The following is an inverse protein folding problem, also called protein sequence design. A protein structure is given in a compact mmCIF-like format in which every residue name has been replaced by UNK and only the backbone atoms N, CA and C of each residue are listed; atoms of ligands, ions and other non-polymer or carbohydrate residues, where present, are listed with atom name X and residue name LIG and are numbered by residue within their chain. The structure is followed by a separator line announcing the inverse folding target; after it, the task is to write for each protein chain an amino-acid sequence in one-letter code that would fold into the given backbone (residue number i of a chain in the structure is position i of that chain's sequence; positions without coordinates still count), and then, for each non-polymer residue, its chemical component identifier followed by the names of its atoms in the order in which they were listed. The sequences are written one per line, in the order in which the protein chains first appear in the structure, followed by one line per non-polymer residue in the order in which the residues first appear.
data_IF_093824133469
#
_entry.id   IF_093824133469
#
_cell.length_a   1.000
_cell.length_b   1.000
_cell.length_c   1.000
_cell.angle_alpha   90.00
_cell.angle_beta   90.00
_cell.angle_gamma   90.00
#
_symmetry.space_group_name_H-M   'P 1'
#
loop_
_entity.id
_entity.type
_entity.pdbx_description
1 polymer ?
#
# COMPACT_ATOMS: atom_id res chain seq x y z
N UNK A 1 5.76 5.86 18.30
CA UNK A 1 4.76 4.63 17.59
C UNK A 1 4.82 4.82 16.54
N UNK A 2 4.38 4.08 15.25
CA UNK A 2 4.95 4.26 13.90
C UNK A 2 3.18 3.93 13.36
N UNK A 3 3.42 4.53 12.12
CA UNK A 3 2.18 4.03 11.14
C UNK A 3 2.61 3.42 10.44
N UNK A 4 2.15 2.18 10.03
CA UNK A 4 2.47 1.43 9.00
C UNK A 4 1.82 1.54 7.64
N UNK A 5 2.40 2.07 6.68
CA UNK A 5 1.57 2.41 4.88
C UNK A 5 2.38 1.11 3.85
N UNK A 6 1.32 0.18 4.00
CA UNK A 6 1.40 -0.47 2.44
C UNK A 6 0.80 0.35 1.18
N UNK A 7 1.91 -0.18 0.00
CA UNK A 7 2.09 1.09 -0.89
C UNK A 7 1.44 -0.23 -2.37
N UNK A 8 1.02 0.11 -3.35
CA UNK A 8 0.40 -0.84 -4.18
C UNK A 8 0.93 -0.19 -5.77
N UNK A 9 1.28 -0.23 -6.84
CA UNK A 9 1.02 0.84 -7.83
C UNK A 9 0.76 -0.31 -9.17
N UNK A 10 -0.24 -0.40 -9.74
CA UNK A 10 -0.15 -0.95 -11.27
C UNK A 10 0.33 0.04 -12.34
N UNK A 11 0.62 -0.45 -13.45
CA UNK A 11 1.06 0.23 -14.42
C UNK A 11 0.52 -0.72 -15.77
N UNK A 12 0.32 0.08 -16.75
CA UNK A 12 -0.30 -0.48 -18.13
C UNK A 12 1.15 -1.53 -18.05
N UNK A 13 0.71 -2.75 -18.87
CA UNK A 13 1.64 -3.72 -19.48
C UNK A 13 2.30 -3.61 -20.87
N UNK A 14 1.62 -2.67 -21.57
CA UNK A 14 2.44 -2.65 -22.75
C UNK A 14 3.35 -1.45 -22.69
N UNK A 15 3.34 -0.32 -21.68
CA UNK A 15 3.95 0.24 -21.22
C UNK A 15 4.30 0.83 -20.03
N UNK A 16 5.01 0.41 -18.48
CA UNK A 16 5.19 1.06 -17.59
C UNK A 16 5.44 2.25 -16.84
N UNK A 17 5.82 3.08 -17.71
CA UNK A 17 5.68 4.44 -17.41
C UNK A 17 4.33 5.02 -17.34
N UNK A 18 3.28 4.27 -17.45
CA UNK A 18 1.96 4.47 -17.13
C UNK A 18 1.31 4.27 -16.05
N UNK A 19 1.39 4.55 -15.56
CA UNK A 19 1.24 4.42 -13.58
C UNK A 19 -0.84 4.23 -13.86
N UNK A 20 -1.28 3.25 -13.76
CA UNK A 20 -2.61 3.15 -13.85
C UNK A 20 -3.47 3.74 -12.69
N UNK A 21 -3.24 2.71 -11.62
CA UNK A 21 -3.84 3.07 -9.80
C UNK A 21 -2.74 2.69 -8.98
N UNK A 22 -2.74 3.94 -8.16
CA UNK A 22 -2.10 3.49 -6.36
C UNK A 22 -3.37 2.75 -5.44
N UNK A 23 -2.67 1.77 -4.73
CA UNK A 23 -3.24 1.56 -3.75
C UNK A 23 -2.30 1.91 -2.43
N UNK A 24 -3.25 2.16 -0.99
CA UNK A 24 -2.26 2.60 0.15
C UNK A 24 -3.18 2.33 1.24
N UNK A 25 -2.66 1.13 2.21
CA UNK A 25 -3.52 0.61 3.20
C UNK A 25 -2.68 1.04 4.30
N UNK A 26 -3.25 2.10 5.29
CA UNK A 26 -2.56 2.77 6.51
C UNK A 26 -3.05 1.77 7.89
N UNK A 27 -1.78 1.92 8.84
CA UNK A 27 -2.25 0.92 9.64
C UNK A 27 -1.39 1.89 10.82
N UNK A 28 -2.47 2.78 12.16
CA UNK A 28 -1.73 3.53 12.45
C UNK A 28 -1.60 2.56 14.28
N UNK A 29 -0.66 1.76 14.01
CA UNK A 29 -0.39 1.46 15.89
C UNK A 29 -0.89 2.09 16.97
N UNK A 30 -1.19 3.42 17.16
CA UNK A 30 -1.83 4.34 18.11
C UNK A 30 -3.20 4.02 18.69
N UNK A 31 -3.99 3.24 17.49
CA UNK A 31 -5.12 3.12 17.77
C UNK A 31 -5.45 1.33 17.90
N UNK A 32 -4.58 0.58 17.99
CA UNK A 32 -4.38 -0.64 18.05
C UNK A 32 -4.54 -0.92 19.68
N UNK A 33 -5.67 -2.17 19.67
CA UNK A 33 -5.50 -2.51 21.18
C UNK A 33 -4.15 -3.90 21.17
N UNK A 34 -3.66 -4.38 22.33
CA UNK A 34 -2.62 -4.89 22.72
C UNK A 34 -2.63 -6.54 21.49
N UNK A 35 -1.49 -6.96 21.33
CA UNK A 35 -1.19 -8.23 20.07
C UNK A 35 -2.02 -9.32 19.91
N UNK A 36 -2.98 -9.99 20.90
CA UNK A 36 -3.21 -10.65 20.78
C UNK A 36 -4.60 -10.97 19.30
N UNK A 37 -5.09 -9.66 19.47
CA UNK A 37 -6.58 -9.78 18.16
C UNK A 37 -6.21 -9.00 16.68
N UNK A 38 -5.38 -10.06 16.07
CA UNK A 38 -4.88 -10.04 14.52
C UNK A 38 -6.50 -9.47 13.94
N UNK A 39 -7.38 -9.59 14.19
CA UNK A 39 -8.65 -9.58 13.44
C UNK A 39 -8.85 -8.11 13.52
N UNK A 40 -9.15 -7.55 14.86
CA UNK A 40 -9.08 -6.19 15.43
C UNK A 40 -7.88 -4.94 14.30
N UNK A 41 -6.67 -5.74 14.37
CA UNK A 41 -5.92 -4.86 13.53
C UNK A 41 -5.87 -4.43 12.09
N UNK A 42 -6.51 -6.06 11.79
CA UNK A 42 -6.73 -6.28 10.17
C UNK A 42 -7.81 -4.70 9.83
N UNK A 43 -9.38 -4.92 11.00
CA UNK A 43 -10.36 -3.94 10.67
C UNK A 43 -9.84 -2.57 10.87
N UNK A 44 -8.89 -2.38 11.49
CA UNK A 44 -8.25 -1.10 11.46
C UNK A 44 -7.26 -0.43 10.71
N UNK A 45 -7.25 -1.11 9.10
CA UNK A 45 -6.85 -0.82 8.03
C UNK A 45 -7.60 0.32 7.48
N UNK A 46 -7.15 1.41 7.09
CA UNK A 46 -7.85 2.24 6.53
C UNK A 46 -6.86 2.42 5.04
N UNK A 47 -7.74 2.19 3.86
CA UNK A 47 -7.66 1.71 2.66
C UNK A 47 -8.35 3.03 1.27
N UNK A 48 -7.24 3.23 0.57
CA UNK A 48 -7.26 3.95 -0.50
C UNK A 48 -7.11 3.57 -1.47
N UNK A 49 -8.01 3.73 -2.91
CA UNK A 49 -7.95 3.46 -3.97
C UNK A 49 -7.79 4.22 -4.96
N UNK A 50 -6.93 5.05 -5.49
CA UNK A 50 -6.61 5.92 -6.75
C UNK A 50 -6.55 5.59 -8.20
N UNK A 51 -7.64 6.04 -8.87
CA UNK A 51 -7.26 5.70 -10.83
C UNK A 51 -6.53 6.86 -11.16
N UNK A 52 -6.16 6.65 -12.10
CA UNK A 52 -5.34 7.84 -12.99
C UNK A 52 -6.20 8.13 -14.05
N UNK A 53 -6.61 9.61 -13.69
CA UNK A 53 -7.70 10.38 -14.80
C UNK A 53 -6.74 9.97 -16.54
N UNK A 54 -8.15 9.74 -17.07
CA UNK A 54 -7.66 9.60 -18.64
C UNK A 54 -6.67 7.95 -18.65
N UNK A 55 -6.73 7.50 -17.86
CA UNK A 55 -6.09 6.26 -17.75
C UNK A 55 -6.55 5.09 -17.99
N UNK A 56 -8.09 5.09 -17.17
CA UNK A 56 -9.03 4.22 -17.32
C UNK A 56 -8.91 3.07 -18.50
N UNK A 57 -8.90 3.32 -19.82
CA UNK A 57 -8.58 2.55 -21.17
C UNK A 57 -7.24 1.53 -21.09
N UNK A 58 -5.98 1.76 -20.49
CA UNK A 58 -5.20 0.41 -20.05
C UNK A 58 -5.39 -0.04 -18.96
N UNK A 59 -6.09 -1.43 -19.60
CA UNK A 59 -6.50 -2.28 -18.68
C UNK A 59 -5.31 -3.15 -18.91
N UNK A 60 -4.53 -4.19 -18.13
CA UNK A 60 -4.13 -5.36 -18.62
C UNK A 60 -4.80 -6.23 -18.54
N UNK A 61 -3.94 -6.97 -19.67
CA UNK A 61 -5.04 -8.44 -20.21
C UNK A 61 -4.73 -9.42 -20.18
N UNK A 62 -3.02 -9.55 -20.34
CA UNK A 62 -1.87 -10.71 -20.41
C UNK A 62 -1.48 -11.85 -19.32
N UNK A 63 -0.96 -10.57 -18.40
CA UNK A 63 -0.17 -10.87 -17.32
C UNK A 63 -0.67 -10.67 -16.19
N UNK A 64 -1.39 -9.75 -15.99
CA UNK A 64 -2.24 -9.46 -14.30
C UNK A 64 -3.61 -8.42 -15.10
N UNK A 65 -4.33 -9.74 -15.39
CA UNK A 65 -5.66 -8.87 -15.54
C UNK A 65 -6.36 -8.07 -14.28
N UNK A 66 -6.40 -7.07 -14.87
CA UNK A 66 -6.62 -6.20 -13.13
C UNK A 66 -8.73 -5.99 -13.53
N UNK A 67 -8.82 -5.64 -12.56
CA UNK A 67 -10.23 -5.10 -12.13
C UNK A 67 -10.41 -3.92 -11.17
N UNK A 68 -9.45 -2.09 -11.86
CA UNK A 68 -9.87 -1.75 -11.26
C UNK A 68 -10.87 -0.87 -10.61
N UNK A 69 -12.03 -1.62 -11.05
CA UNK A 69 -13.42 -1.19 -10.66
C UNK A 69 -14.15 -2.00 -9.29
N UNK A 70 -13.29 -2.97 -8.60
CA UNK A 70 -13.73 -3.79 -7.83
C UNK A 70 -12.47 -3.52 -6.54
N UNK A 71 -12.77 -2.73 -6.02
CA UNK A 71 -12.03 -2.01 -4.91
C UNK A 71 -13.62 -2.73 -3.71
N UNK A 72 -12.85 -3.05 -2.75
CA UNK A 72 -13.24 -4.12 -1.62
C UNK A 72 -12.96 -2.85 -0.55
N UNK A 73 -12.16 -2.02 -0.12
CA UNK A 73 -12.35 -1.75 1.49
C UNK A 73 -12.61 -0.27 0.97
N UNK A 74 -13.55 0.46 -0.06
CA UNK A 74 -14.25 1.81 -0.07
C UNK A 74 -14.72 1.78 -1.32
N UNK A 75 -14.48 3.36 -1.70
CA UNK A 75 -14.64 3.84 -3.00
C UNK A 75 -13.30 4.48 -3.86
N UNK A 76 -13.04 3.70 -4.77
CA UNK A 76 -12.11 4.19 -6.10
C UNK A 76 -11.96 5.62 -6.22
N UNK A 77 -11.05 6.64 -6.30
CA UNK A 77 -11.19 7.87 -6.50
C UNK A 77 -10.21 7.93 -8.08
N UNK A 78 -10.98 8.78 -8.50
CA UNK A 78 -10.18 9.22 -10.02
C UNK A 78 -9.62 10.53 -10.19
N UNK A 79 -7.93 10.71 -9.54
CA UNK A 79 -7.56 11.47 -9.80
C UNK A 79 -6.47 11.79 -10.81
N UNK A 80 -6.25 13.29 -11.36
CA UNK A 80 -5.49 13.62 -12.25
C UNK A 80 -3.78 13.59 -11.32
N UNK A 81 -2.62 12.88 -12.45
CA UNK A 81 -1.33 12.85 -12.19
C UNK A 81 -0.71 13.77 -11.33
N UNK A 82 -1.08 15.32 -11.96
CA UNK A 82 -1.04 16.21 -11.07
C UNK A 82 -0.75 16.56 -9.68
N UNK A 83 -2.64 15.43 -9.17
CA UNK A 83 -2.63 16.10 -7.59
C UNK A 83 -1.70 14.65 -6.97
N UNK A 84 -1.10 13.53 -8.03
CA UNK A 84 -0.43 13.00 -7.05
C UNK A 84 0.41 13.18 -5.77
N UNK A 85 1.74 13.81 -6.14
CA UNK A 85 2.50 14.19 -5.36
C UNK A 85 1.95 15.09 -4.08
N UNK A 86 0.99 15.88 -4.07
CA UNK A 86 -0.13 16.30 -3.18
C UNK A 86 -0.45 15.24 -2.23
N UNK A 87 -1.44 14.49 -2.91
CA UNK A 87 -1.91 13.28 -2.15
C UNK A 87 -1.19 12.42 -1.63
N UNK A 88 -0.12 12.11 -1.96
CA UNK A 88 1.73 11.59 -1.55
C UNK A 88 1.79 12.20 0.01
N UNK A 89 2.24 13.17 -0.65
CA UNK A 89 2.51 14.19 0.78
C UNK A 89 1.78 14.47 1.93
N UNK A 90 0.38 14.50 1.60
CA UNK A 90 -0.49 14.09 2.90
C UNK A 90 -0.30 12.91 3.60
N UNK A 91 -0.56 11.66 2.47
CA UNK A 91 -0.62 10.29 3.23
C UNK A 91 0.57 10.13 4.32
N UNK A 92 1.80 10.88 4.05
CA UNK A 92 3.06 10.26 4.51
C UNK A 92 3.36 11.71 5.12
N UNK A 93 2.20 12.23 6.05
CA UNK A 93 2.79 13.02 7.07
C UNK A 93 1.43 13.53 7.69
N UNK A 94 1.54 12.87 9.05
CA UNK A 94 0.98 12.96 10.44
C UNK A 94 1.53 13.57 11.35
N UNK A 95 1.20 14.27 11.92
CA UNK A 95 1.38 15.45 13.26
C UNK A 95 1.46 14.41 14.38
N UNK A 96 2.67 14.11 15.32
CA UNK A 96 2.73 14.04 16.40
C UNK A 96 2.57 14.80 17.53
N UNK A 97 1.16 14.77 18.13
CA UNK A 97 0.40 15.66 18.99
C UNK A 97 1.41 14.88 20.59
N UNK A 98 1.97 13.74 20.71
CA UNK A 98 2.16 13.29 21.65
C UNK A 98 3.55 13.99 22.07
N UNK A 99 4.02 14.83 21.16
CA UNK A 99 5.57 15.54 21.17
C UNK A 99 5.52 16.80 21.51
N UNK A 100 6.26 17.13 22.64
CA UNK A 100 6.37 18.82 22.54
C UNK A 100 6.56 19.54 21.85
N UNK A 101 7.56 19.31 21.08
CA UNK A 101 8.21 19.93 19.76
C UNK A 101 7.10 20.41 18.88
N UNK A 102 7.24 21.23 18.78
CA UNK A 102 6.23 22.24 17.68
C UNK A 102 6.43 21.58 15.88
N UNK A 103 5.44 21.30 15.37
CA UNK A 103 6.27 20.57 14.18
C UNK A 103 5.95 19.12 14.39
N UNK A 104 6.77 18.33 15.75
CA UNK A 104 7.03 17.43 15.29
C UNK A 104 5.58 16.13 14.96
N UNK A 105 6.34 15.16 13.62
CA UNK A 105 6.22 14.64 12.94
C UNK A 105 5.79 13.04 13.30
N UNK A 106 4.88 11.76 13.06
CA UNK A 106 4.97 10.71 13.20
C UNK A 106 5.81 10.17 12.26
N UNK A 107 6.73 9.19 12.75
CA UNK A 107 6.85 7.98 11.78
C UNK A 107 6.45 6.88 11.03
N UNK A 108 6.89 6.73 9.87
CA UNK A 108 6.06 5.97 8.87
C UNK A 108 6.72 4.74 8.43
N UNK A 109 6.79 3.20 8.47
CA UNK A 109 6.96 2.32 8.41
C UNK A 109 6.58 1.85 6.38
N UNK A 110 7.24 2.24 5.70
CA UNK A 110 6.62 1.62 4.54
C UNK A 110 6.42 0.19 3.94
N UNK A 111 5.86 -0.53 3.69
CA UNK A 111 5.41 -1.87 3.54
C UNK A 111 4.93 -1.88 2.20
N UNK A 112 5.62 -2.79 1.40
CA UNK A 112 5.36 -3.52 0.15
C UNK A 112 5.01 -5.22 0.11
N UNK A 113 5.28 -5.62 -1.39
CA UNK A 113 5.49 -6.98 -1.80
C UNK A 113 5.60 -6.72 -3.42
N UNK A 114 7.43 -6.56 -3.42
CA UNK A 114 8.53 -6.13 -4.03
C UNK A 114 8.15 -4.69 -4.22
N UNK A 115 8.38 -4.30 -2.34
CA UNK A 115 8.30 -2.33 -2.83
C UNK A 115 9.37 -1.56 -3.63
N UNK A 116 10.28 -2.31 -4.24
CA UNK A 116 11.24 -1.82 -4.76
C UNK A 116 10.61 -0.84 -6.52
N UNK A 117 9.34 -1.67 -6.68
CA UNK A 117 8.71 -1.23 -8.09
C UNK A 117 8.12 -0.22 -7.78
N UNK A 118 7.42 -0.53 -6.32
CA UNK A 118 6.34 0.73 -5.60
C UNK A 118 6.92 1.95 -6.18
N UNK A 119 8.16 1.96 -5.22
CA UNK A 119 8.99 3.43 -4.60
C UNK A 119 9.54 3.70 -6.66
N UNK A 120 9.67 3.20 -7.45
CA UNK A 120 9.77 3.49 -9.29
C UNK A 120 8.42 4.40 -9.61
N UNK A 121 7.34 3.78 -9.10
CA UNK A 121 6.17 4.17 -9.72
C UNK A 121 5.54 5.60 -9.07
N UNK A 122 6.32 5.39 -8.13
CA UNK A 122 6.00 6.58 -7.09
C UNK A 122 6.43 7.91 -7.70
N UNK A 123 8.10 7.34 -8.07
CA UNK A 123 8.74 8.80 -8.48
C UNK A 123 8.38 9.08 -10.16
N UNK A 124 7.49 7.59 -10.53
CA UNK A 124 7.41 8.71 -11.85
C UNK A 124 5.83 9.26 -11.91
N UNK A 125 5.59 9.28 -10.86
CA UNK A 125 4.08 10.35 -10.19
C UNK A 125 5.11 11.47 -9.18
N UNK A 126 5.99 11.93 -9.72
CA UNK A 126 6.72 13.02 -8.94
C UNK A 126 6.55 12.39 -7.78
N UNK A 127 6.81 11.91 -7.21
CA UNK A 127 6.92 11.95 -5.51
C UNK A 127 8.10 10.54 -4.99
N UNK A 128 9.04 11.29 -4.20
CA UNK A 128 10.29 10.32 -3.84
C UNK A 128 10.02 9.91 -2.91
N UNK A 129 9.33 8.97 -2.27
CA UNK A 129 9.64 8.39 -1.06
C UNK A 129 10.79 8.20 -0.03
N UNK A 130 11.67 8.12 -1.23
CA UNK A 130 13.03 7.32 -0.53
C UNK A 130 13.49 8.74 0.14
N UNK A 131 13.01 10.08 -0.15
CA UNK A 131 13.45 11.26 0.57
C UNK A 131 13.14 11.89 1.93
N UNK A 132 11.85 11.15 1.78
CA UNK A 132 10.77 11.50 3.34
C UNK A 132 11.39 10.72 4.54
N UNK A 133 11.48 12.15 5.46
CA UNK A 133 12.33 11.71 6.68
C UNK A 133 11.49 10.94 7.54
N UNK A 134 10.45 11.26 6.98
CA UNK A 134 9.36 10.35 8.21
C UNK A 134 8.88 9.24 8.16
N UNK A 135 9.60 8.81 7.01
CA UNK A 135 9.72 7.47 6.36
C UNK A 135 10.91 6.53 7.22
N UNK A 136 10.98 6.08 8.34
CA UNK A 136 11.85 5.37 8.72
C UNK A 136 12.37 4.13 8.84
N UNK A 137 11.56 3.11 8.07
CA UNK A 137 12.03 1.71 7.66
C UNK A 137 11.25 1.54 6.59
N UNK A 138 11.55 0.36 5.83
CA UNK A 138 10.64 -0.10 4.97
C UNK A 138 10.65 -1.89 4.75
N UNK A 139 9.69 -2.14 4.99
CA UNK A 139 9.66 -3.82 4.97
C UNK A 139 9.10 -4.15 3.46
N UNK A 140 9.29 -5.68 3.14
CA UNK A 140 9.18 -6.26 1.98
C UNK A 140 8.28 -7.81 2.73
N UNK A 141 7.60 -7.47 2.39
CA UNK A 141 6.67 -8.96 2.34
C UNK A 141 7.33 -10.21 1.70
N UNK A 142 7.47 -10.20 0.71
CA UNK A 142 8.66 -11.19 -0.20
C UNK A 142 9.53 -11.28 1.19
N UNK A 143 10.66 -10.43 1.69
CA UNK A 143 11.25 -10.53 2.47
C UNK A 143 10.99 -11.50 3.46
N UNK A 144 10.40 -10.85 4.40
CA UNK A 144 9.46 -11.71 5.39
C UNK A 144 9.01 -13.19 4.84
N UNK A 145 8.63 -13.19 4.08
CA UNK A 145 7.80 -14.76 3.57
C UNK A 145 8.82 -15.18 3.22
N UNK A 146 10.15 -14.94 3.14
CA UNK A 146 10.69 -16.16 2.33
C UNK A 146 11.52 -16.18 3.88
N UNK A 147 11.67 -15.59 4.41
CA UNK A 147 12.34 -15.95 6.23
C UNK A 147 11.68 -17.20 7.01
N UNK A 148 10.15 -16.93 6.96
CA UNK A 148 9.47 -17.79 7.05
C UNK A 148 9.27 -19.26 5.99
N UNK A 149 9.65 -19.04 5.46
CA UNK A 149 9.41 -20.47 4.45
C UNK A 149 8.01 -20.14 3.58
N UNK A 150 7.48 -19.06 3.49
CA UNK A 150 6.02 -19.06 2.95
C UNK A 150 6.48 -18.38 1.53
N UNK A 151 5.15 -18.69 0.70
CA UNK A 151 5.23 -18.87 0.09
C UNK A 151 5.44 -16.97 -0.86
N UNK A 152 5.99 -16.35 -1.98
CA UNK A 152 6.56 -15.37 -2.13
C UNK A 152 5.62 -14.49 -3.13
N UNK A 153 4.56 -15.60 -3.91
CA UNK A 153 3.54 -14.57 -4.57
C UNK A 153 2.52 -13.84 -3.89
N UNK A 154 1.99 -12.76 -3.93
CA UNK A 154 0.84 -12.04 -2.92
C UNK A 154 -0.52 -13.10 -2.92
N UNK A 155 -1.09 -13.67 -3.87
CA UNK A 155 -2.27 -14.83 -3.71
C UNK A 155 -1.49 -15.80 -2.98
N UNK A 156 -0.59 -16.65 -3.16
CA UNK A 156 -0.14 -17.68 -2.44
C UNK A 156 0.10 -17.44 -0.94
N UNK A 157 0.65 -16.17 -0.48
CA UNK A 157 1.42 -15.65 0.71
C UNK A 157 -0.09 -15.42 1.16
N UNK A 158 -1.34 -14.76 1.15
CA UNK A 158 -1.96 -14.49 2.24
C UNK A 158 -3.28 -16.03 1.68
N UNK A 159 -3.39 -16.64 0.72
CA UNK A 159 -3.76 -17.56 1.32
C UNK A 159 -3.12 -18.54 2.03
N UNK A 160 -2.05 -18.97 2.04
CA UNK A 160 -1.23 -19.49 2.96
C UNK A 160 -1.33 -19.10 4.79
N UNK A 161 -1.75 -17.75 4.94
CA UNK A 161 -2.26 -16.94 5.39
C UNK A 161 -3.67 -17.35 6.47
N UNK A 162 -4.23 -17.91 5.65
CA UNK A 162 -5.98 -18.48 5.50
C UNK A 162 -6.83 -16.90 5.63
N UNK A 163 -6.58 -16.15 4.29
CA UNK A 163 -6.78 -14.96 3.56
C UNK A 163 -7.32 -15.29 2.73
N UNK A 164 -8.60 -15.38 1.80
CA UNK A 164 -9.19 -15.70 0.47
C UNK A 164 -9.31 -14.51 0.04
N UNK A 165 -8.01 -14.28 -1.15
CA UNK A 165 -8.01 -12.96 -1.45
C UNK A 165 -8.97 -13.09 -3.29
N UNK A 166 -9.48 -11.89 -3.40
CA UNK A 166 -10.51 -11.79 -4.54
C UNK A 166 -10.30 -10.24 -4.63
N UNK A 167 -10.14 -9.98 -6.19
CA UNK A 167 -10.05 -8.87 -6.91
C UNK A 167 -8.57 -8.40 -6.87
N UNK A 168 -7.84 -8.87 -6.83
CA UNK A 168 -6.18 -9.21 -7.01
C UNK A 168 -5.96 -7.96 -8.70
N UNK A 169 -4.49 -7.49 -9.00
CA UNK A 169 -4.65 -6.44 -9.58
C UNK A 169 -5.50 -5.56 -9.58
N UNK A 170 -5.92 -5.21 -8.53
CA UNK A 170 -6.50 -3.94 -8.07
C UNK A 170 -5.39 -3.06 -6.75
N UNK A 171 -5.32 -2.11 -7.21
CA UNK A 171 -3.86 -1.56 -6.28
C UNK A 171 -4.34 -1.42 -4.86
N UNK A 172 -5.69 -0.77 -4.70
CA UNK A 172 -6.32 -1.09 -3.36
C UNK A 172 -6.21 -2.26 -2.97
N UNK A 173 -7.10 -3.32 -3.51
CA UNK A 173 -7.04 -4.12 -2.99
C UNK A 173 -5.88 -4.75 -1.93
N UNK A 174 -4.58 -4.83 -3.43
CA UNK A 174 -3.33 -5.50 -3.10
C UNK A 174 -2.53 -5.20 -1.80
N UNK A 175 -2.63 -3.69 -1.37
CA UNK A 175 -2.01 -2.65 -0.94
C UNK A 175 -2.50 -3.21 0.69
N UNK A 176 -4.08 -3.71 0.71
CA UNK A 176 -4.33 -4.24 1.70
C UNK A 176 -4.48 -5.53 2.01
N UNK A 177 -4.06 -6.34 1.08
CA UNK A 177 -3.60 -8.19 1.15
C UNK A 177 -2.14 -7.63 1.52
N UNK A 178 -1.43 -6.82 1.03
CA UNK A 178 0.46 -6.56 1.88
C UNK A 178 0.15 -6.45 3.09
N UNK A 179 -0.60 -5.21 3.55
CA UNK A 179 -0.37 -4.94 5.05
C UNK A 179 -1.24 -6.27 5.73
N UNK A 180 -2.22 -7.11 5.28
CA UNK A 180 -2.65 -8.30 5.81
C UNK A 180 -1.73 -9.19 6.31
N UNK A 181 -1.19 -9.53 5.14
CA UNK A 181 0.20 -10.18 5.44
C UNK A 181 1.15 -10.16 6.22
N UNK A 182 1.30 -8.85 6.47
CA UNK A 182 1.88 -8.16 7.03
C UNK A 182 1.95 -8.08 8.75
N UNK A 183 0.83 -7.89 9.13
CA UNK A 183 0.13 -8.29 10.52
C UNK A 183 0.17 -9.78 10.84
N UNK A 184 -0.26 -10.83 9.76
CA UNK A 184 -0.32 -11.91 10.09
C UNK A 184 1.41 -12.69 9.89
N UNK A 185 2.22 -12.62 9.43
CA UNK A 185 3.48 -12.83 9.95
C UNK A 185 4.41 -11.56 11.17
N UNK A 186 3.65 -11.43 11.70
CA UNK A 186 4.22 -10.19 12.89
C UNK A 186 3.99 -11.23 14.06
#
# INVERSE_FOLDING_TARGET
DPIFLAVDAEAWERNTSKVTEIGIAALDTRFLSRPTDRMEWIRSIDAHHFTIRGRAKYINKRFAPGCPEKFMFGTSETRPIKEMPGIFKKLFTAPDETKKTKGALRNFILVGHDLKEDIRYMKRLDYDVTSEKSVVLNMDTQTVAKELSLPLGLEKLVTALDIVPKYLHNAGNDAVYTMQAMVCMA
#
